data_IF_780878324599
#
_entry.id   IF_780878324599
#
_cell.length_a   1.000
_cell.length_b   1.000
_cell.length_c   1.000
_cell.angle_alpha   90.00
_cell.angle_beta   90.00
_cell.angle_gamma   90.00
#
_symmetry.space_group_name_H-M   'P 1'
#
loop_
_entity.id
_entity.type
_entity.pdbx_description
1 polymer ?
#
# COMPACT_ATOMS: atom_id res chain seq x y z
N UNK A 1 13.93 9.80 2.06
CA UNK A 1 13.35 7.66 1.78
C UNK A 1 14.48 7.10 2.13
N UNK A 2 14.01 6.59 2.92
CA UNK A 2 15.50 5.41 3.36
C UNK A 2 15.63 3.98 2.78
N UNK A 3 16.54 3.28 3.20
CA UNK A 3 16.94 2.10 2.16
C UNK A 3 15.80 0.68 2.65
N UNK A 4 15.04 0.98 3.22
CA UNK A 4 13.68 -0.21 3.55
C UNK A 4 12.85 0.13 2.36
N UNK A 5 12.26 1.32 2.38
CA UNK A 5 10.92 2.11 1.44
C UNK A 5 11.66 1.59 -0.20
N UNK A 6 13.03 2.17 -0.60
CA UNK A 6 13.40 2.12 -1.82
C UNK A 6 13.30 0.77 -1.76
N UNK A 7 13.58 -0.19 -1.40
CA UNK A 7 13.62 -1.86 -1.71
C UNK A 7 11.99 -2.11 -1.82
N UNK A 8 11.47 -1.74 -1.09
CA UNK A 8 9.75 -2.29 -0.92
C UNK A 8 9.28 -1.45 -2.40
N UNK A 9 9.36 -0.53 -3.13
CA UNK A 9 8.77 0.31 -4.11
C UNK A 9 9.63 -0.31 -5.06
N UNK A 10 10.77 -0.63 -5.29
CA UNK A 10 11.55 -1.49 -6.71
C UNK A 10 10.67 -2.57 -6.72
N UNK A 11 10.20 -3.74 -6.20
CA UNK A 11 9.79 -4.81 -5.75
C UNK A 11 7.51 -4.55 -6.63
N UNK A 12 7.32 -3.08 -6.07
CA UNK A 12 6.07 -2.81 -6.71
C UNK A 12 6.29 -3.46 -8.24
N UNK A 13 4.66 -3.19 -8.78
CA UNK A 13 4.19 -3.17 -9.87
C UNK A 13 5.00 -2.28 -10.61
N UNK A 14 5.98 -2.51 -11.76
CA UNK A 14 6.66 -1.47 -12.66
C UNK A 14 6.08 0.14 -13.20
N UNK A 15 4.14 -0.08 -13.46
CA UNK A 15 3.74 0.71 -13.49
C UNK A 15 3.76 1.95 -12.39
N UNK A 16 3.43 1.33 -10.83
CA UNK A 16 3.35 2.48 -9.78
C UNK A 16 4.83 2.96 -9.01
N UNK A 17 5.77 2.48 -9.45
CA UNK A 17 6.99 2.56 -8.67
C UNK A 17 7.04 4.47 -8.68
N UNK A 18 7.35 4.78 -10.03
CA UNK A 18 7.48 6.06 -10.15
C UNK A 18 6.61 6.43 -9.37
N UNK A 19 5.35 6.68 -9.56
CA UNK A 19 4.38 7.59 -8.85
C UNK A 19 4.40 7.27 -7.45
N UNK A 20 5.03 6.26 -6.59
CA UNK A 20 4.71 6.10 -5.12
C UNK A 20 5.75 6.65 -4.78
N UNK A 21 7.06 6.40 -5.40
CA UNK A 21 8.51 7.19 -5.21
C UNK A 21 8.20 9.00 -5.27
N UNK A 22 7.27 9.59 -5.88
CA UNK A 22 6.94 10.50 -5.92
C UNK A 22 6.24 11.35 -4.83
N UNK A 23 4.99 10.27 -4.45
CA UNK A 23 4.51 10.43 -3.37
C UNK A 23 5.09 10.43 -2.01
N UNK A 24 6.16 9.33 -2.03
CA UNK A 24 6.72 9.33 -0.37
C UNK A 24 7.74 10.61 -0.51
N UNK A 25 8.31 11.26 -1.43
CA UNK A 25 9.17 12.61 -1.64
C UNK A 25 8.16 13.90 -1.10
N UNK A 26 7.00 14.40 -1.87
CA UNK A 26 5.93 15.04 -1.41
C UNK A 26 5.59 14.83 0.38
N UNK A 27 5.16 13.15 0.53
CA UNK A 27 5.04 12.57 1.85
C UNK A 27 5.99 13.33 3.15
N UNK A 28 7.59 13.10 2.72
CA UNK A 28 8.36 13.38 3.21
C UNK A 28 8.92 15.08 3.53
N UNK A 29 8.34 15.99 2.05
CA UNK A 29 8.50 17.52 2.46
C UNK A 29 7.16 17.87 3.34
N UNK A 30 6.06 17.36 3.00
CA UNK A 30 4.80 17.86 3.72
C UNK A 30 5.27 17.77 5.41
N UNK A 31 5.44 16.83 5.94
CA UNK A 31 6.21 16.19 7.16
C UNK A 31 7.55 16.77 7.74
N UNK A 32 6.85 18.40 8.51
CA UNK A 32 8.29 19.40 8.24
C UNK A 32 9.06 19.12 9.27
N UNK A 33 8.70 18.45 10.13
CA UNK A 33 9.67 18.07 11.62
C UNK A 33 9.91 16.62 11.40
N UNK A 34 9.59 16.18 12.68
CA UNK A 34 10.82 14.61 13.07
C UNK A 34 10.19 13.76 12.13
N UNK A 35 8.77 13.43 11.97
CA UNK A 35 8.23 12.28 11.43
C UNK A 35 8.91 11.99 9.87
N UNK A 36 8.72 11.45 9.37
CA UNK A 36 9.12 10.87 7.98
C UNK A 36 8.49 9.07 7.77
N UNK A 37 8.12 9.32 6.71
CA UNK A 37 7.41 8.54 6.13
C UNK A 37 7.87 7.05 5.83
N UNK A 38 7.53 5.78 5.79
CA UNK A 38 8.55 4.45 5.42
C UNK A 38 7.00 3.63 4.82
N UNK A 39 7.59 2.79 3.43
CA UNK A 39 6.62 1.79 3.38
C UNK A 39 7.18 0.51 4.37
N UNK A 40 6.30 0.07 4.73
CA UNK A 40 6.19 -1.24 5.81
C UNK A 40 6.41 -2.44 4.90
N UNK A 41 5.44 -2.82 3.75
CA UNK A 41 5.07 -3.62 2.89
C UNK A 41 4.98 -3.13 1.60
N UNK A 42 4.85 -4.30 0.69
CA UNK A 42 4.22 -3.56 -0.95
C UNK A 42 4.32 -4.69 -1.49
N UNK A 43 4.84 -5.28 -1.99
CA UNK A 43 4.66 -6.91 -3.32
C UNK A 43 4.61 -7.55 -1.93
N UNK A 44 3.85 -8.77 -1.78
CA UNK A 44 3.66 -10.11 -1.17
C UNK A 44 3.58 -10.95 -1.72
N UNK A 45 4.03 -11.89 -1.62
CA UNK A 45 3.92 -13.45 -2.50
C UNK A 45 2.51 -14.23 -2.05
N UNK A 46 2.22 -15.00 -2.92
CA UNK A 46 1.08 -15.91 -2.69
C UNK A 46 1.20 -16.76 -1.41
N UNK A 47 2.42 -17.40 -1.71
CA UNK A 47 2.82 -17.74 0.26
C UNK A 47 2.54 -17.27 1.38
N UNK A 48 3.33 -15.81 1.02
CA UNK A 48 3.38 -14.72 2.52
C UNK A 48 1.55 -14.72 2.69
N UNK A 49 1.08 -14.24 1.74
CA UNK A 49 -0.51 -13.96 1.87
C UNK A 49 -1.27 -14.85 2.73
N UNK A 50 -0.59 -16.18 2.13
CA UNK A 50 -1.78 -17.72 2.85
C UNK A 50 -1.53 -17.91 4.12
N UNK A 51 0.40 -17.76 4.76
CA UNK A 51 0.95 -17.82 5.89
C UNK A 51 -0.53 -16.65 6.92
N UNK A 52 -0.16 -15.54 6.34
CA UNK A 52 -0.70 -14.29 7.13
C UNK A 52 -2.16 -14.85 7.41
N UNK A 53 -3.15 -15.69 6.03
CA UNK A 53 -4.21 -16.13 5.95
C UNK A 53 -4.42 -16.78 7.35
N UNK A 54 -3.33 -18.33 7.73
CA UNK A 54 -3.61 -19.24 8.34
C UNK A 54 -3.51 -18.48 9.83
N UNK A 55 -2.58 -17.54 10.07
CA UNK A 55 -3.21 -17.31 11.61
C UNK A 55 -4.21 -16.87 12.12
N UNK A 56 -4.16 -17.75 13.01
CA UNK A 56 -5.38 -17.50 14.11
C UNK A 56 -6.78 -18.14 13.64
N UNK A 57 -6.15 -19.06 12.35
CA UNK A 57 -7.10 -20.08 12.22
C UNK A 57 -6.48 -21.78 12.10
N UNK A 58 -5.24 -21.40 11.59
CA UNK A 58 -4.18 -23.08 11.54
C UNK A 58 -3.03 -22.67 12.16
N UNK A 59 -2.80 -21.34 12.11
CA UNK A 59 -1.22 -21.31 12.77
C UNK A 59 -1.95 -20.58 14.21
N UNK A 60 -1.04 -20.54 15.07
CA UNK A 60 -0.96 -19.62 16.17
C UNK A 60 -0.74 -17.92 15.77
N UNK A 61 -1.64 -17.34 16.89
CA UNK A 61 -2.18 -15.66 16.48
C UNK A 61 -3.88 -15.27 16.22
N UNK A 62 -3.76 -13.87 16.29
CA UNK A 62 -4.97 -14.01 15.43
C UNK A 62 -5.10 -13.29 14.20
N UNK A 63 -6.14 -13.60 13.88
CA UNK A 63 -6.44 -12.83 12.18
C UNK A 63 -6.43 -11.77 11.90
N UNK A 64 -5.18 -11.62 11.40
CA UNK A 64 -4.71 -10.35 10.56
C UNK A 64 -4.99 -10.31 9.43
N UNK A 65 -5.73 -11.00 8.23
CA UNK A 65 -6.24 -11.03 6.87
C UNK A 65 -7.49 -11.65 6.94
N UNK A 66 -8.49 -11.48 5.78
CA UNK A 66 -9.28 -11.89 5.27
C UNK A 66 -9.36 -12.78 4.06
N UNK A 67 -8.07 -12.32 3.33
CA UNK A 67 -8.04 -12.62 2.01
C UNK A 67 -6.63 -13.81 2.03
N UNK A 68 -7.31 -15.19 1.42
CA UNK A 68 -6.16 -15.76 1.01
C UNK A 68 -5.13 -15.40 -0.27
N UNK A 69 -4.10 -16.22 -0.62
CA UNK A 69 -3.24 -16.18 -1.58
C UNK A 69 -4.28 -15.91 -2.69
N UNK A 70 -3.03 -14.25 -3.35
CA UNK A 70 -4.14 -14.14 -4.48
C UNK A 70 -5.33 -13.40 -4.29
N UNK A 71 -6.16 -13.21 -3.35
CA UNK A 71 -6.70 -12.25 -2.78
C UNK A 71 -6.95 -10.93 -2.43
N UNK A 72 -5.42 -10.50 -2.57
CA UNK A 72 -5.21 -9.45 -1.90
C UNK A 72 -4.56 -8.24 -3.15
N UNK A 73 -4.84 -6.76 -3.05
CA UNK A 73 -4.14 -6.26 -4.23
C UNK A 73 -2.49 -6.03 -3.69
N UNK A 74 -1.94 -6.44 -2.47
CA UNK A 74 -0.78 -6.30 -2.35
C UNK A 74 0.27 -7.64 -3.36
N UNK A 75 -0.67 -9.04 -3.79
CA UNK A 75 -0.09 -9.57 -4.51
C UNK A 75 0.14 -9.29 -5.58
N UNK A 76 -0.14 -7.80 -6.40
CA UNK A 76 -0.01 -7.47 -7.32
C UNK A 76 1.14 -6.40 -7.43
N UNK A 77 1.18 -5.87 -6.13
CA UNK A 77 2.12 -4.90 -6.31
C UNK A 77 1.69 -3.38 -6.51
N UNK A 78 0.18 -3.55 -6.39
CA UNK A 78 -0.39 -2.06 -6.20
C UNK A 78 -1.02 -1.71 -5.03
N UNK A 79 -0.32 -1.97 -3.69
CA UNK A 79 -0.81 -1.80 -2.49
C UNK A 79 0.59 -1.41 -2.09
N UNK A 80 0.58 -0.34 -1.15
CA UNK A 80 1.84 -0.36 0.40
C UNK A 80 0.87 -0.40 1.71
N UNK A 81 1.84 -0.71 2.80
CA UNK A 81 1.16 -0.06 4.26
C UNK A 81 2.46 0.70 4.27
N UNK A 82 2.23 1.76 5.22
CA UNK A 82 2.94 2.89 5.81
C UNK A 82 3.50 2.24 7.10
N UNK A 83 4.21 3.52 8.38
CA UNK A 83 4.18 4.04 9.05
C UNK A 83 5.07 5.19 9.06
N UNK A 84 5.11 6.24 10.18
CA UNK A 84 5.90 7.13 10.49
C UNK A 84 6.94 6.69 11.04
N UNK A 85 8.52 7.06 10.71
CA UNK A 85 9.33 7.04 11.60
C UNK A 85 9.52 8.47 12.40
N UNK A 86 9.88 8.45 13.83
CA UNK A 86 10.06 9.69 14.43
C UNK A 86 11.29 9.35 14.74
N UNK A 87 12.40 10.87 14.68
CA UNK A 87 13.51 11.07 15.15
C UNK A 87 14.53 9.91 14.16
N UNK A 88 14.04 9.36 13.33
CA UNK A 88 14.94 8.92 12.36
C UNK A 88 15.26 6.79 13.25
N UNK A 89 14.36 6.98 14.31
CA UNK A 89 14.27 5.68 15.30
C UNK A 89 13.10 4.82 15.84
N UNK A 90 12.27 5.11 15.56
CA UNK A 90 10.46 4.90 16.51
C UNK A 90 9.78 4.80 15.35
N UNK A 91 9.00 3.59 15.40
CA UNK A 91 8.29 3.13 14.24
C UNK A 91 7.17 3.62 14.83
N UNK A 92 5.95 4.58 14.69
CA UNK A 92 4.95 5.23 14.93
C UNK A 92 3.72 4.14 13.76
N UNK A 93 2.56 4.36 14.58
CA UNK A 93 1.14 4.07 13.60
C UNK A 93 -0.09 4.80 14.59
N UNK A 94 0.35 5.77 15.35
CA UNK A 94 -0.54 6.96 15.89
C UNK A 94 -1.05 7.99 14.71
N UNK A 95 -1.86 7.78 14.17
CA UNK A 95 -3.19 8.38 13.09
C UNK A 95 -3.09 9.96 14.02
N UNK A 96 -2.86 10.23 15.20
CA UNK A 96 -3.82 11.31 15.65
C UNK A 96 -2.55 12.14 15.59
N UNK A 97 -1.53 11.87 16.44
CA UNK A 97 -0.22 12.87 16.24
C UNK A 97 0.11 14.05 15.34
N UNK A 98 0.57 14.96 15.78
CA UNK A 98 1.07 16.33 15.20
C UNK A 98 2.59 16.52 15.39
N UNK A 99 3.39 15.94 14.82
CA UNK A 99 4.96 16.53 14.85
C UNK A 99 5.61 17.39 14.79
N UNK A 100 4.89 17.97 13.80
CA UNK A 100 5.30 19.73 13.28
C UNK A 100 5.05 20.81 13.69
N UNK A 101 3.16 20.29 14.23
CA UNK A 101 2.50 21.34 14.91
C UNK A 101 2.27 22.34 13.85
N UNK A 102 1.74 21.40 12.58
CA UNK A 102 1.27 22.61 12.01
C UNK A 102 -0.96 22.62 12.29
N UNK A 103 -0.95 21.93 12.63
CA UNK A 103 -2.74 21.14 13.28
C UNK A 103 -3.29 20.25 12.34
N UNK A 104 -2.14 19.60 11.39
CA UNK A 104 -2.75 18.45 11.27
C UNK A 104 -2.48 17.65 11.76
N UNK A 105 -2.61 16.04 11.99
CA UNK A 105 -2.12 14.64 11.99
C UNK A 105 -1.53 14.28 10.58
N UNK A 106 0.06 14.12 10.86
CA UNK A 106 1.07 13.50 10.06
C UNK A 106 0.82 12.84 9.29
N UNK A 107 0.14 11.51 10.22
CA UNK A 107 -0.90 10.78 8.96
C UNK A 107 -1.70 11.13 8.18
N UNK A 108 -2.43 11.82 8.58
CA UNK A 108 -3.45 12.38 7.53
C UNK A 108 -2.86 13.60 6.45
N UNK A 109 -1.93 13.82 6.29
CA UNK A 109 -1.37 14.40 5.22
C UNK A 109 -0.65 13.58 4.40
N UNK A 110 -0.45 12.66 5.06
CA UNK A 110 -0.05 11.22 3.99
C UNK A 110 -1.03 10.76 3.38
N UNK A 111 -1.98 10.81 3.76
CA UNK A 111 -3.58 10.33 3.26
C UNK A 111 -3.81 10.87 2.35
N UNK A 112 -3.87 12.67 2.79
CA UNK A 112 -4.47 13.51 1.76
C UNK A 112 -3.44 13.26 0.09
N UNK A 113 -2.11 13.10 0.11
CA UNK A 113 -1.22 12.97 -0.79
C UNK A 113 -1.60 11.45 -1.22
N UNK A 114 -1.60 10.54 -1.07
CA UNK A 114 -1.65 9.09 -1.10
C UNK A 114 -3.38 9.56 -2.59
N UNK A 115 -3.99 10.06 -1.71
CA UNK A 115 -5.73 10.75 -2.11
C UNK A 115 -5.61 11.02 -3.58
N UNK A 116 -4.36 12.25 -3.42
CA UNK A 116 -4.14 13.56 -4.54
C UNK A 116 -3.79 12.47 -5.95
N UNK A 117 -3.24 11.46 -5.72
CA UNK A 117 -2.62 10.40 -6.64
C UNK A 117 -3.25 9.59 -7.19
N UNK A 118 -4.89 9.23 -6.47
CA UNK A 118 -5.57 8.82 -6.65
C UNK A 118 -5.64 7.34 -6.29
N UNK A 119 -4.75 7.09 -4.86
CA UNK A 119 -4.94 6.12 -4.34
C UNK A 119 -5.94 5.41 -3.23
N UNK A 120 -6.84 4.82 -3.15
CA UNK A 120 -7.63 4.68 -2.09
C UNK A 120 -6.97 3.94 -0.87
N UNK A 121 -7.09 4.48 0.57
CA UNK A 121 -6.77 3.82 1.81
C UNK A 121 -7.73 3.18 2.37
N UNK A 122 -7.41 1.93 3.13
CA UNK A 122 -7.97 1.58 3.74
C UNK A 122 -8.69 1.52 5.22
N UNK A 123 -8.34 3.24 5.42
CA UNK A 123 -9.25 3.58 6.44
C UNK A 123 -10.50 4.36 6.09
N UNK A 124 -10.52 4.50 4.55
CA UNK A 124 -11.92 4.72 4.37
C UNK A 124 -12.61 3.23 4.38
N UNK A 125 -12.72 2.30 4.35
CA UNK A 125 -13.52 0.94 4.40
C UNK A 125 -14.38 0.82 5.28
N UNK A 126 -15.49 0.53 5.20
CA UNK A 126 -17.18 0.15 5.90
C UNK A 126 -16.78 -0.31 6.66
N UNK A 127 -16.09 -1.51 6.50
CA UNK A 127 -15.86 -3.09 7.42
C UNK A 127 -14.33 -3.32 7.06
N UNK A 128 -13.57 -3.71 8.72
CA UNK A 128 -12.25 -4.01 8.40
C UNK A 128 -11.09 -3.36 7.84
N UNK A 129 -11.46 -1.87 8.90
CA UNK A 129 -10.44 -0.67 8.31
C UNK A 129 -9.14 -1.01 8.61
N UNK A 130 -7.96 -0.85 7.69
CA UNK A 130 -7.10 -0.98 7.37
C UNK A 130 -5.98 0.22 7.31
N UNK A 131 -5.55 1.56 8.60
CA UNK A 131 -5.14 2.52 8.39
C UNK A 131 -3.83 2.64 7.91
N UNK A 132 -2.65 1.55 8.02
CA UNK A 132 -1.63 1.36 6.84
C UNK A 132 -2.06 1.47 5.85
N UNK A 133 -2.61 0.79 5.37
CA UNK A 133 -3.15 0.31 3.53
C UNK A 133 -3.61 1.35 2.61
N UNK A 134 -2.66 1.29 1.90
CA UNK A 134 -3.40 2.07 0.61
C UNK A 134 -3.41 1.27 -0.83
N UNK A 135 -3.99 1.40 -1.40
CA UNK A 135 -3.75 0.70 -2.51
C UNK A 135 -4.41 1.59 -4.12
N UNK A 136 -3.45 1.25 -5.20
CA UNK A 136 -3.92 1.36 -6.50
C UNK A 136 -5.26 0.69 -7.72
N UNK A 137 -6.18 1.50 -7.72
CA UNK A 137 -7.13 0.31 -8.26
C UNK A 137 -7.21 0.72 -9.93
N UNK A 138 -6.35 -0.05 -10.52
CA UNK A 138 -6.23 -0.13 -12.32
C UNK A 138 -8.24 -1.03 -12.58
N UNK A 139 -7.87 -1.75 -11.89
CA UNK A 139 -9.26 -2.66 -11.71
C UNK A 139 -9.79 -2.77 -10.98
N UNK A 140 -11.64 -2.56 -10.75
CA UNK A 140 -12.57 -3.26 -8.89
C UNK A 140 -12.07 -4.01 -8.36
N UNK A 141 -11.11 -5.27 -8.87
CA UNK A 141 -11.01 -6.40 -7.94
C UNK A 141 -9.75 -6.88 -8.16
N UNK A 142 -9.43 -7.77 -7.10
CA UNK A 142 -8.17 -8.80 -7.09
C UNK A 142 -8.64 -9.70 -7.99
N UNK A 143 -10.16 -10.46 -8.40
CA UNK A 143 -10.30 -11.25 -9.49
C UNK A 143 -10.36 -10.85 -10.98
N UNK A 144 -10.77 -9.27 -11.40
CA UNK A 144 -10.15 -8.86 -12.54
C UNK A 144 -8.50 -9.24 -12.78
N UNK A 145 -7.69 -8.77 -11.49
CA UNK A 145 -5.72 -8.95 -11.71
C UNK A 145 -5.62 -10.34 -11.73
N UNK A 146 -6.06 -11.59 -10.87
CA UNK A 146 -5.97 -12.35 -11.09
C UNK A 146 -6.08 -13.19 -12.92
N UNK A 147 -6.90 -12.85 -13.19
CA UNK A 147 -7.32 -13.14 -14.65
C UNK A 147 -5.96 -12.84 -15.57
N UNK A 148 -5.58 -11.81 -15.69
CA UNK A 148 -4.71 -11.03 -16.66
C UNK A 148 -3.14 -12.21 -16.74
N UNK A 149 -2.73 -12.15 -18.01
CA UNK A 149 -1.73 -13.18 -17.91
C UNK A 149 -0.34 -12.14 -17.42
N UNK A 150 0.59 -12.80 -17.05
CA UNK A 150 1.73 -12.02 -16.24
C UNK A 150 3.01 -12.22 -17.68
N UNK A 151 4.03 -10.99 -17.01
CA UNK A 151 5.09 -10.77 -17.72
C UNK A 151 5.90 -11.88 -17.31
N UNK A 152 7.09 -12.12 -17.90
CA UNK A 152 8.80 -13.03 -17.49
C UNK A 152 9.13 -12.74 -16.30
N UNK A 153 8.63 -11.71 -15.41
CA UNK A 153 8.88 -11.29 -14.49
C UNK A 153 8.32 -11.58 -12.76
N UNK A 154 6.56 -12.05 -13.56
CA UNK A 154 5.22 -12.36 -12.71
C UNK A 154 4.25 -11.21 -12.67
N UNK A 155 4.67 -10.11 -13.21
CA UNK A 155 3.90 -9.04 -12.76
C UNK A 155 2.95 -8.92 -14.28
N UNK A 156 0.92 -8.81 -13.65
CA UNK A 156 0.55 -8.73 -14.64
C UNK A 156 0.62 -7.97 -15.81
N UNK A 157 0.03 -8.12 -16.93
CA UNK A 157 0.01 -7.43 -17.89
C UNK A 157 -1.37 -5.81 -18.30
N UNK A 158 -1.29 -4.76 -17.66
CA UNK A 158 -1.98 -4.08 -17.66
C UNK A 158 -3.35 -3.55 -19.20
N UNK A 159 -2.69 -4.03 -20.53
CA UNK A 159 -2.70 -3.51 -21.68
C UNK A 159 -4.01 -4.01 -21.94
N UNK A 160 -4.30 -5.57 -21.75
CA UNK A 160 -5.45 -6.08 -21.79
C UNK A 160 -6.82 -5.24 -20.86
N UNK A 161 -6.65 -4.36 -19.97
CA UNK A 161 -7.70 -3.77 -19.24
C UNK A 161 -8.35 -2.36 -20.31
N UNK A 162 -7.47 -1.90 -21.47
CA UNK A 162 -8.15 -0.60 -22.26
C UNK A 162 -9.52 -1.06 -22.67
N UNK A 163 -9.41 -2.39 -23.10
CA UNK A 163 -10.63 -2.17 -24.15
C UNK A 163 -11.87 -2.59 -23.45
N UNK A 164 -12.14 -2.62 -22.28
CA UNK A 164 -13.49 -2.28 -21.51
C UNK A 164 -14.13 -0.69 -21.73
N UNK A 165 -13.61 0.21 -21.95
CA UNK A 165 -13.58 1.42 -21.73
C UNK A 165 -14.39 2.39 -22.80
N UNK A 166 -13.87 1.56 -23.82
CA UNK A 166 -14.40 1.97 -25.04
C UNK A 166 -15.44 1.79 -25.96
N UNK A 167 -16.05 0.95 -25.10
CA UNK A 167 -17.50 0.61 -25.40
C UNK A 167 -18.68 0.98 -24.28
N UNK A 168 -18.88 2.40 -24.70
CA UNK A 168 -20.30 2.96 -24.28
C UNK A 168 -20.53 4.06 -24.87
#
# INVERSE_FOLDING_TARGET
MDKPTKQRIANLHPSVRDEVTLIIEECDKALSGKAKIRITEGLRTIEEQNLLYAKGRTLPGKKVTNAKGGQSIHNYGFAVDMCLIIDEKEASWDTKKDWDNDKVADWYECVKIFAKHGWEWGGNWKTFKDMPHFEKRYVNSWQKLSKLKKDKNGYVILNEIKDEKTTK
#
